data_IF_855364787301
#
_entry.id   IF_855364787301
#
_cell.length_a   1.000
_cell.length_b   1.000
_cell.length_c   1.000
_cell.angle_alpha   90.00
_cell.angle_beta   90.00
_cell.angle_gamma   90.00
#
_symmetry.space_group_name_H-M   'P 1'
#
loop_
_entity.id
_entity.type
_entity.pdbx_description
1 polymer ?
#
# COMPACT_ATOMS: atom_id res chain seq x y z
N UNK A 1 4.82 22.49 7.27
CA UNK A 1 6.47 21.90 7.42
C UNK A 1 6.40 20.96 7.20
N UNK A 2 7.12 20.72 6.31
CA UNK A 2 7.58 18.94 6.39
C UNK A 2 8.29 18.42 7.44
N UNK A 3 7.58 17.51 7.91
CA UNK A 3 8.06 16.91 9.67
C UNK A 3 9.19 15.47 8.94
N UNK A 4 10.56 15.98 9.26
CA UNK A 4 12.08 15.03 9.20
C UNK A 4 11.52 13.83 9.15
N UNK A 5 10.59 13.06 9.94
CA UNK A 5 10.64 11.80 10.22
C UNK A 5 9.59 11.01 8.68
N UNK A 6 9.38 11.69 7.86
CA UNK A 6 8.74 11.42 6.97
C UNK A 6 9.66 10.61 5.65
N UNK A 7 10.73 10.55 6.55
CA UNK A 7 12.07 9.65 5.50
C UNK A 7 12.00 8.26 5.09
N UNK A 8 10.97 7.55 5.83
CA UNK A 8 11.46 5.95 6.01
C UNK A 8 9.78 5.31 5.86
N UNK A 9 8.88 6.77 6.28
CA UNK A 9 7.04 5.54 6.06
C UNK A 9 6.48 5.38 4.80
N UNK A 10 6.02 4.20 5.24
CA UNK A 10 5.81 3.59 3.80
C UNK A 10 3.49 3.69 3.68
N UNK A 11 3.70 4.61 3.39
CA UNK A 11 2.32 5.76 3.31
C UNK A 11 1.68 4.72 1.96
N UNK A 12 0.25 4.37 2.65
CA UNK A 12 -0.81 5.08 1.80
C UNK A 12 -1.14 6.19 0.88
N UNK A 13 -0.95 6.51 -0.19
CA UNK A 13 -1.23 7.48 -1.32
C UNK A 13 -2.53 8.12 -1.10
N UNK A 14 -3.56 7.51 -0.90
CA UNK A 14 -5.01 8.07 -1.15
C UNK A 14 -5.67 7.84 0.19
N UNK A 15 -5.43 7.42 1.25
CA UNK A 15 -5.49 7.63 2.52
C UNK A 15 -4.37 8.47 3.38
N UNK A 16 -3.83 8.59 3.18
CA UNK A 16 -2.56 8.92 4.00
C UNK A 16 -1.73 7.87 5.44
N UNK A 17 -3.09 6.54 5.21
CA UNK A 17 -3.11 5.54 6.48
C UNK A 17 -1.45 4.62 6.20
N UNK A 18 -1.06 3.59 6.90
CA UNK A 18 0.34 2.85 7.28
C UNK A 18 -0.22 1.94 6.18
N UNK A 19 0.48 1.61 5.65
CA UNK A 19 0.80 0.54 4.59
C UNK A 19 1.00 -0.91 5.14
N UNK A 20 0.36 -1.75 5.55
CA UNK A 20 1.35 -3.32 5.84
C UNK A 20 1.73 -4.28 4.74
N UNK A 21 2.75 -4.84 4.84
CA UNK A 21 3.42 -5.97 3.96
C UNK A 21 2.62 -7.21 4.17
N UNK A 22 2.08 -7.71 3.61
CA UNK A 22 1.25 -9.44 3.62
C UNK A 22 2.14 -9.89 2.31
N UNK A 23 2.51 -10.98 3.77
CA UNK A 23 3.78 -12.25 3.10
C UNK A 23 3.52 -12.93 1.86
N UNK A 24 1.82 -13.14 2.51
CA UNK A 24 1.12 -14.58 1.87
C UNK A 24 0.33 -14.12 0.74
N UNK A 25 0.12 -12.83 0.45
CA UNK A 25 -0.15 -12.08 -0.73
C UNK A 25 1.16 -11.57 -1.41
N UNK A 26 1.95 -11.27 -0.78
CA UNK A 26 3.27 -10.56 -0.95
C UNK A 26 2.36 -8.86 -1.95
N UNK A 27 1.72 -8.66 -0.60
CA UNK A 27 0.98 -7.01 -1.23
C UNK A 27 1.72 -6.59 0.14
N UNK A 28 1.28 -5.03 -0.39
CA UNK A 28 1.10 -3.81 0.64
C UNK A 28 -0.11 -3.81 0.72
N UNK A 29 -0.64 -3.77 1.67
CA UNK A 29 -2.49 -3.20 2.28
C UNK A 29 -2.51 -2.38 3.22
N UNK A 30 -3.54 -1.24 2.89
CA UNK A 30 -3.68 -0.12 3.62
C UNK A 30 -4.56 -0.80 4.98
N UNK A 31 -4.24 -0.07 5.94
CA UNK A 31 -4.62 0.07 7.45
C UNK A 31 -5.86 -0.50 7.77
N UNK A 32 -6.69 0.37 6.39
CA UNK A 32 -8.50 0.54 6.99
C UNK A 32 -8.27 -0.81 5.92
N UNK A 33 -7.72 -1.67 5.14
CA UNK A 33 -8.01 -2.34 3.97
C UNK A 33 -8.59 -2.14 2.53
N UNK A 34 -9.03 -1.17 2.34
CA UNK A 34 -9.06 -0.79 1.23
C UNK A 34 -8.39 -1.06 0.01
N UNK A 35 -7.01 -0.91 -0.14
CA UNK A 35 -6.53 -0.43 -1.11
C UNK A 35 -5.57 -1.68 -1.12
N UNK A 36 -4.74 -2.25 -2.19
CA UNK A 36 -3.84 -3.47 -2.37
C UNK A 36 -2.56 -3.41 -3.22
N UNK A 37 -1.65 -3.30 -2.85
CA UNK A 37 -0.57 -3.33 -3.83
C UNK A 37 0.25 -4.40 -4.11
N UNK A 38 -0.02 -4.70 -5.39
CA UNK A 38 1.23 -6.27 -5.36
C UNK A 38 2.66 -5.27 -5.27
N UNK A 39 3.49 -6.68 -4.51
CA UNK A 39 4.96 -6.67 -4.37
C UNK A 39 5.65 -7.55 -5.47
N UNK A 40 6.52 -7.01 -6.41
CA UNK A 40 6.77 -7.76 -7.74
C UNK A 40 8.34 -7.58 -8.03
N UNK A 41 9.09 -8.59 -8.05
CA UNK A 41 10.52 -8.71 -7.85
C UNK A 41 10.26 -7.91 -6.58
N UNK A 42 10.49 -7.54 -4.94
CA UNK A 42 10.05 -6.70 -4.41
C UNK A 42 10.52 -5.13 -4.23
N UNK A 43 9.70 -5.13 -5.73
CA UNK A 43 9.36 -3.62 -6.10
C UNK A 43 8.04 -3.40 -6.13
N UNK A 44 7.51 -2.54 -4.63
CA UNK A 44 5.52 -2.52 -4.70
C UNK A 44 5.11 -1.49 -5.74
N UNK A 45 4.57 -1.77 -6.53
CA UNK A 45 3.76 -1.52 -7.79
C UNK A 45 2.57 -0.59 -7.03
N UNK A 46 2.86 0.82 -7.42
CA UNK A 46 1.61 1.87 -7.17
C UNK A 46 1.22 2.26 -8.12
N UNK A 47 0.18 1.55 -8.94
CA UNK A 47 -0.44 2.30 -9.94
C UNK A 47 -2.12 2.47 -9.86
N UNK A 48 -2.13 3.85 -10.20
CA UNK A 48 -3.49 4.30 -9.50
C UNK A 48 -5.05 3.84 -9.77
N UNK A 49 -5.02 2.55 -10.81
CA UNK A 49 -5.69 2.27 -11.51
C UNK A 49 -5.70 0.75 -11.20
N UNK A 50 -4.42 0.13 -10.56
CA UNK A 50 -4.61 -1.11 -9.71
C UNK A 50 -5.39 -1.56 -8.76
N UNK A 51 -6.63 -1.34 -8.87
CA UNK A 51 -7.30 -2.36 -7.81
C UNK A 51 -7.47 -3.43 -8.01
N UNK A 52 -6.37 -4.03 -7.34
CA UNK A 52 -6.14 -5.79 -7.38
C UNK A 52 -6.63 -5.49 -6.21
N UNK A 53 -8.37 -5.79 -5.82
CA UNK A 53 -8.79 -6.02 -5.16
C UNK A 53 -10.50 -4.75 -4.90
N UNK A 54 -10.78 -4.96 -5.62
CA UNK A 54 -12.68 -4.95 -5.81
C UNK A 54 -12.74 -6.46 -4.55
N UNK A 55 -13.59 -5.29 -3.44
CA UNK A 55 -14.34 -6.04 -2.21
C UNK A 55 -14.96 -7.82 -3.17
N UNK A 56 -14.31 -8.56 -2.65
CA UNK A 56 -15.39 -9.39 -2.83
C UNK A 56 -16.21 -9.35 -2.66
N UNK A 57 -17.51 -9.40 -3.22
CA UNK A 57 -18.99 -9.70 -2.61
C UNK A 57 -18.91 -10.61 -1.19
#
# INVERSE_FOLDING_TARGET
MFDSNMLAWLICPMSHLPLHFDAEEQCLVSEDGRYRWPVINGIPVFIPDAETGSPHE
#
